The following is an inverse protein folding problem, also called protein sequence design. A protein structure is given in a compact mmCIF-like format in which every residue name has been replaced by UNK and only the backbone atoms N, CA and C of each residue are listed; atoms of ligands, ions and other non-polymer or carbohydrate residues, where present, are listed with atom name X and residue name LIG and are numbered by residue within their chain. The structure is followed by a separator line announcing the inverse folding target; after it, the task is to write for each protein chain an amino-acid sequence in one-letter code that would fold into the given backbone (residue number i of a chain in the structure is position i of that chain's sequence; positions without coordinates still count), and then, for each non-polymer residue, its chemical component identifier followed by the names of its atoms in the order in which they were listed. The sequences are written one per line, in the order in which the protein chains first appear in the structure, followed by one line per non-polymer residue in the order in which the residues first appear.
data_IF_743982998501
#
_entry.id   IF_743982998501
#
_cell.length_a   1.000
_cell.length_b   1.000
_cell.length_c   1.000
_cell.angle_alpha   90.00
_cell.angle_beta   90.00
_cell.angle_gamma   90.00
#
_symmetry.space_group_name_H-M   'P 1'
#
loop_
_entity.id
_entity.type
_entity.pdbx_description
1 polymer ?
#
# COMPACT_ATOMS: atom_id res chain seq x y z
N UNK A 1 -22.24 56.13 -35.26
CA UNK A 1 -21.40 57.48 -36.27
C UNK A 1 -20.25 56.17 -36.65
N UNK A 2 -20.37 56.22 -37.87
CA UNK A 2 -20.01 56.54 -39.60
C UNK A 2 -18.89 55.84 -39.73
N UNK A 3 -18.30 55.02 -40.45
CA UNK A 3 -18.62 55.58 -41.88
C UNK A 3 -18.05 54.26 -42.50
N UNK A 4 -18.91 53.72 -43.66
CA UNK A 4 -19.20 53.05 -44.90
C UNK A 4 -17.91 53.29 -45.85
N UNK A 5 -16.81 52.24 -46.27
CA UNK A 5 -16.00 53.00 -47.62
C UNK A 5 -16.08 51.39 -48.18
N UNK A 6 -17.35 51.26 -49.71
CA UNK A 6 -17.56 50.36 -50.74
C UNK A 6 -15.80 50.65 -51.58
N UNK A 7 -15.27 50.18 -52.54
CA UNK A 7 -14.56 50.48 -53.50
C UNK A 7 -14.90 48.79 -53.88
N UNK A 8 -15.40 48.89 -55.17
CA UNK A 8 -15.77 48.00 -56.31
C UNK A 8 -14.01 48.01 -57.44
N UNK A 9 -13.95 47.24 -58.02
CA UNK A 9 -13.03 47.19 -59.14
C UNK A 9 -11.74 46.58 -59.26
N UNK A 10 -11.96 45.21 -60.39
CA UNK A 10 -12.01 44.68 -61.51
C UNK A 10 -11.42 43.52 -61.80
N UNK A 11 -12.12 42.98 -62.68
CA UNK A 11 -11.84 41.42 -63.34
C UNK A 11 -10.66 41.70 -64.22
N UNK A 12 -9.74 41.00 -64.17
CA UNK A 12 -8.33 40.57 -65.28
C UNK A 12 -8.63 39.32 -65.05
N UNK A 13 -9.31 38.27 -65.96
CA UNK A 13 -8.92 37.15 -66.92
C UNK A 13 -7.54 36.96 -67.51
N UNK A 14 -6.99 36.41 -66.71
CA UNK A 14 -5.76 35.88 -67.66
C UNK A 14 -5.27 34.04 -67.11
N UNK A 15 -5.54 33.83 -68.78
CA UNK A 15 -4.74 32.21 -68.94
C UNK A 15 -4.02 31.97 -69.25
N UNK A 16 -3.19 30.89 -68.13
CA UNK A 16 -2.12 30.43 -67.68
C UNK A 16 -1.92 29.46 -67.78
N UNK A 17 -0.89 28.69 -68.05
CA UNK A 17 -0.86 26.64 -68.38
C UNK A 17 -0.80 25.91 -67.41
N UNK A 18 -1.49 25.46 -67.88
CA UNK A 18 -1.93 23.80 -66.95
C UNK A 18 -0.65 23.24 -66.12
N UNK A 19 -0.18 23.97 -64.94
CA UNK A 19 0.96 23.02 -64.67
C UNK A 19 0.19 21.38 -63.88
N UNK A 20 0.30 20.62 -64.55
CA UNK A 20 0.25 19.12 -63.92
C UNK A 20 1.26 18.68 -62.65
N UNK A 21 0.14 19.10 -61.47
CA UNK A 21 1.30 18.63 -60.18
C UNK A 21 1.00 17.22 -59.82
N UNK A 22 1.93 16.14 -60.50
CA UNK A 22 2.03 15.03 -60.40
C UNK A 22 1.68 15.13 -58.85
N UNK A 23 1.39 14.54 -57.93
CA UNK A 23 0.73 13.76 -56.71
C UNK A 23 1.65 12.74 -56.38
N UNK A 24 3.14 13.26 -56.08
CA UNK A 24 3.83 12.17 -55.91
C UNK A 24 2.90 11.36 -54.40
N UNK A 25 1.95 10.78 -54.32
CA UNK A 25 1.81 9.80 -53.36
C UNK A 25 3.40 9.39 -52.81
N UNK A 26 3.94 10.20 -51.53
CA UNK A 26 4.49 9.08 -51.12
C UNK A 26 3.82 8.01 -50.22
N UNK A 27 4.00 6.85 -50.37
CA UNK A 27 3.69 5.88 -49.97
C UNK A 27 4.88 5.73 -48.72
N UNK A 28 4.46 6.18 -47.23
CA UNK A 28 5.71 5.87 -46.49
C UNK A 28 4.75 4.42 -46.22
N UNK A 29 6.02 3.66 -47.07
CA UNK A 29 6.36 1.97 -46.92
C UNK A 29 6.43 1.62 -45.17
N UNK A 30 5.51 1.25 -44.53
CA UNK A 30 5.17 1.02 -43.52
C UNK A 30 6.04 -0.43 -43.65
N UNK A 31 7.62 0.19 -42.84
CA UNK A 31 8.66 -1.18 -42.96
C UNK A 31 7.92 -2.16 -41.96
N UNK A 32 6.87 -3.20 -42.52
CA UNK A 32 6.82 -4.65 -42.03
C UNK A 32 7.87 -4.97 -40.86
N UNK A 33 8.42 -4.84 -40.11
CA UNK A 33 9.12 -4.96 -38.37
C UNK A 33 9.13 -6.81 -39.32
N UNK A 34 9.97 -6.85 -39.57
CA UNK A 34 10.51 -8.88 -39.84
C UNK A 34 10.36 -9.35 -38.75
N UNK A 35 9.95 -10.59 -38.01
CA UNK A 35 10.39 -11.27 -37.29
C UNK A 35 12.32 -11.56 -37.53
N UNK A 36 12.81 -11.48 -36.00
CA UNK A 36 14.13 -11.66 -36.08
C UNK A 36 15.12 -12.24 -34.36
N UNK A 37 15.39 -13.08 -34.82
CA UNK A 37 16.12 -14.12 -33.64
C UNK A 37 16.93 -13.16 -32.42
N UNK A 38 17.40 -13.50 -31.51
CA UNK A 38 17.97 -12.99 -30.50
C UNK A 38 18.77 -14.33 -30.23
N UNK A 39 20.44 -14.70 -30.03
CA UNK A 39 20.88 -16.10 -29.60
C UNK A 39 21.64 -15.58 -28.29
N UNK A 40 21.74 -16.37 -27.40
CA UNK A 40 22.38 -16.11 -25.75
C UNK A 40 21.89 -15.38 -24.79
N UNK A 41 20.08 -15.48 -24.64
CA UNK A 41 19.66 -14.64 -23.68
C UNK A 41 19.23 -15.35 -23.12
N UNK A 42 19.62 -14.61 -21.49
CA UNK A 42 19.32 -15.40 -20.15
C UNK A 42 18.13 -15.27 -19.49
N UNK A 43 17.84 -16.68 -19.29
CA UNK A 43 16.03 -16.85 -18.13
C UNK A 43 16.71 -16.16 -16.34
N UNK A 44 15.79 -15.29 -16.07
CA UNK A 44 16.19 -14.79 -15.34
C UNK A 44 14.52 -14.65 -14.24
N UNK A 45 14.72 -14.58 -12.72
CA UNK A 45 13.54 -14.40 -12.02
C UNK A 45 12.98 -12.96 -11.71
N UNK A 46 12.05 -13.21 -11.87
CA UNK A 46 11.10 -11.41 -11.57
C UNK A 46 10.64 -11.32 -10.54
N UNK A 47 10.48 -12.63 -9.73
CA UNK A 47 10.13 -12.31 -8.13
C UNK A 47 11.14 -13.36 -7.99
N UNK A 48 12.42 -12.82 -6.86
CA UNK A 48 13.15 -13.37 -6.01
C UNK A 48 13.35 -13.30 -4.69
N UNK A 49 12.25 -13.58 -3.18
CA UNK A 49 12.56 -12.88 -2.32
C UNK A 49 12.65 -13.79 -1.19
N UNK A 50 13.67 -13.10 -0.58
CA UNK A 50 14.19 -13.96 0.79
C UNK A 50 13.49 -12.98 1.94
N UNK A 51 12.44 -13.99 2.82
CA UNK A 51 11.75 -13.81 3.79
C UNK A 51 12.30 -13.66 5.09
N UNK A 52 12.62 -12.75 5.69
CA UNK A 52 12.97 -12.08 6.89
C UNK A 52 11.89 -11.99 8.32
N UNK A 53 12.71 -12.67 9.24
CA UNK A 53 11.79 -12.41 10.36
C UNK A 53 11.71 -10.86 10.89
N UNK A 54 10.02 -10.67 10.72
CA UNK A 54 9.77 -8.81 11.42
C UNK A 54 10.17 -9.15 12.87
N UNK A 55 10.22 -9.87 13.37
CA UNK A 55 10.65 -9.91 15.31
C UNK A 55 11.39 -11.22 15.76
N UNK A 56 12.32 -10.95 16.67
CA UNK A 56 13.48 -11.71 17.27
C UNK A 56 12.46 -12.83 18.11
N UNK A 57 13.07 -14.01 17.97
CA UNK A 57 12.19 -14.85 18.98
C UNK A 57 12.57 -16.92 18.62
N UNK A 58 11.98 -17.33 19.08
CA UNK A 58 12.28 -19.08 18.68
C UNK A 58 11.46 -19.64 17.69
N UNK A 59 11.89 -20.06 16.53
CA UNK A 59 11.04 -20.40 15.66
C UNK A 59 9.72 -21.72 16.06
N UNK A 60 8.35 -21.44 16.50
CA UNK A 60 7.43 -22.79 17.58
C UNK A 60 6.78 -23.40 15.84
N UNK A 61 7.09 -22.76 15.23
CA UNK A 61 6.03 -23.75 13.75
C UNK A 61 6.59 -23.50 12.61
N UNK A 62 6.95 -24.80 11.55
CA UNK A 62 7.51 -24.32 10.31
C UNK A 62 6.11 -25.10 9.25
N UNK A 63 5.11 -24.57 8.25
CA UNK A 63 4.26 -24.62 7.81
C UNK A 63 4.84 -25.21 6.19
N UNK A 64 5.32 -24.92 6.00
CA UNK A 64 6.02 -25.22 4.70
C UNK A 64 7.40 -26.13 4.71
N UNK A 65 7.48 -26.30 3.10
CA UNK A 65 8.82 -27.33 3.22
C UNK A 65 9.50 -27.05 1.43
N UNK A 66 10.76 -27.14 1.43
CA UNK A 66 11.16 -26.54 0.17
C UNK A 66 10.54 -27.24 -1.19
N UNK A 67 10.18 -26.56 -1.92
CA UNK A 67 9.28 -27.04 -2.89
C UNK A 67 7.71 -26.99 -2.49
N UNK A 68 7.33 -26.16 -1.83
CA UNK A 68 6.07 -26.21 -1.42
C UNK A 68 5.51 -24.76 -2.70
N UNK A 69 4.81 -25.08 -2.93
CA UNK A 69 4.09 -23.51 -3.74
C UNK A 69 3.14 -22.92 -2.97
N UNK A 70 3.22 -21.69 -2.52
CA UNK A 70 2.89 -20.14 -1.58
C UNK A 70 2.04 -19.90 -2.51
N UNK A 71 0.83 -19.26 -1.95
CA UNK A 71 -0.13 -18.07 -2.05
C UNK A 71 0.69 -16.43 -0.97
N UNK A 72 0.06 -15.50 -1.91
CA UNK A 72 0.32 -13.98 -1.13
C UNK A 72 -0.33 -14.11 0.06
N UNK A 73 0.25 -14.09 1.43
CA UNK A 73 -0.29 -14.04 2.57
C UNK A 73 -0.88 -15.10 3.32
N UNK A 74 -0.01 -16.10 2.66
CA UNK A 74 -0.21 -17.85 3.34
C UNK A 74 0.95 -17.30 4.32
N UNK A 75 0.60 -18.19 5.51
CA UNK A 75 1.48 -18.41 6.45
C UNK A 75 2.67 -19.92 6.34
N UNK A 76 3.57 -18.96 6.36
CA UNK A 76 4.68 -19.73 6.26
C UNK A 76 5.50 -20.41 7.76
N UNK A 77 5.83 -19.51 8.49
CA UNK A 77 6.21 -19.98 9.82
C UNK A 77 5.45 -19.14 10.98
N UNK A 78 5.16 -19.34 11.96
CA UNK A 78 5.23 -18.79 13.40
C UNK A 78 6.76 -18.85 14.32
N UNK A 79 6.59 -17.74 15.23
CA UNK A 79 7.78 -17.42 16.06
C UNK A 79 7.06 -17.74 17.43
N UNK A 80 7.18 -17.92 18.68
CA UNK A 80 6.70 -17.99 19.64
C UNK A 80 5.80 -16.83 20.16
N UNK A 81 4.54 -17.00 20.35
CA UNK A 81 3.46 -16.12 20.35
C UNK A 81 2.97 -15.84 21.75
N UNK A 82 3.64 -16.88 22.72
CA UNK A 82 2.88 -16.55 24.25
C UNK A 82 2.55 -15.26 25.04
N UNK A 83 4.26 -14.40 25.02
CA UNK A 83 4.16 -13.39 25.58
C UNK A 83 3.45 -12.33 24.95
N UNK A 84 3.78 -12.27 23.42
CA UNK A 84 2.97 -11.39 22.91
C UNK A 84 1.24 -11.27 22.78
N UNK A 85 1.08 -12.68 23.09
CA UNK A 85 -0.78 -13.24 23.01
C UNK A 85 -0.95 -12.33 24.69
N UNK A 86 -0.51 -12.67 26.06
CA UNK A 86 -0.32 -12.19 27.14
C UNK A 86 -0.09 -10.43 27.40
N UNK A 87 0.70 -10.16 26.42
CA UNK A 87 0.79 -8.82 26.25
C UNK A 87 -0.56 -8.37 25.41
N UNK A 88 -1.34 -8.44 24.50
CA UNK A 88 -2.33 -8.28 23.21
C UNK A 88 -3.85 -8.53 24.64
N UNK A 89 -3.84 -9.25 25.68
CA UNK A 89 -4.63 -9.76 26.58
C UNK A 89 -4.53 -8.47 27.84
N UNK A 90 -3.36 -7.99 28.25
CA UNK A 90 -3.12 -7.07 29.00
C UNK A 90 -3.73 -5.84 28.77
N UNK A 91 -3.35 -5.45 27.44
CA UNK A 91 -3.83 -4.09 26.91
C UNK A 91 -5.37 -4.22 26.42
N UNK A 92 -5.91 -5.53 26.06
CA UNK A 92 -7.30 -5.60 26.20
C UNK A 92 -7.95 -5.14 27.25
N UNK A 93 -7.61 -5.30 28.78
CA UNK A 93 -8.01 -5.50 29.96
C UNK A 93 -7.44 -3.84 30.42
N UNK A 94 -6.94 -3.31 29.85
CA UNK A 94 -6.33 -1.70 30.39
C UNK A 94 -7.83 -1.15 29.57
N UNK A 95 -7.76 -1.42 27.98
CA UNK A 95 -8.57 -0.73 27.31
C UNK A 95 -10.12 -0.85 27.93
N UNK A 96 -10.60 -2.24 28.36
CA UNK A 96 -11.89 -2.19 29.25
C UNK A 96 -11.74 -1.36 30.31
N UNK A 97 -11.00 -1.23 31.33
CA UNK A 97 -10.83 -0.40 32.62
C UNK A 97 -11.34 1.03 31.78
N UNK A 98 -10.42 1.68 31.05
CA UNK A 98 -10.47 2.81 30.67
C UNK A 98 -11.60 2.97 30.44
N UNK A 99 -12.39 2.31 28.95
CA UNK A 99 -13.50 2.40 28.30
C UNK A 99 -14.76 2.50 29.31
N UNK A 100 -14.49 1.90 30.52
CA UNK A 100 -15.81 1.81 31.56
C UNK A 100 -15.29 3.18 32.08
N UNK A 101 -14.23 3.77 32.65
CA UNK A 101 -13.67 5.06 33.25
C UNK A 101 -14.55 6.47 32.08
N UNK A 102 -13.87 5.99 31.15
CA UNK A 102 -14.45 7.57 30.25
C UNK A 102 -16.28 7.29 29.86
N UNK A 103 -16.85 6.24 30.41
CA UNK A 103 -18.26 6.03 29.97
C UNK A 103 -19.38 6.37 30.84
N UNK A 104 -18.22 6.73 32.20
CA UNK A 104 -19.05 6.88 33.67
C UNK A 104 -19.73 7.95 33.65
N UNK A 105 -20.89 8.70 33.86
CA UNK A 105 -21.79 9.91 34.30
C UNK A 105 -21.54 10.05 36.02
N UNK A 106 -21.51 9.39 36.43
CA UNK A 106 -21.29 9.52 37.96
C UNK A 106 -21.11 10.61 38.34
N UNK A 107 -19.72 11.56 38.63
CA UNK A 107 -19.28 12.83 38.72
C UNK A 107 -19.95 13.55 38.30
N UNK A 108 -20.62 13.81 37.02
CA UNK A 108 -21.17 14.56 36.33
C UNK A 108 -23.00 14.48 37.03
N UNK A 109 -23.31 14.22 36.64
CA UNK A 109 -24.80 13.64 37.67
C UNK A 109 -24.21 13.92 39.38
N UNK A 110 -23.49 14.07 40.13
CA UNK A 110 -23.85 14.26 41.10
C UNK A 110 -23.34 15.62 41.00
N UNK A 111 -22.92 16.61 40.80
CA UNK A 111 -22.10 17.91 40.31
C UNK A 111 -23.30 18.55 40.22
N UNK A 112 -24.06 17.86 39.04
CA UNK A 112 -25.27 18.49 38.33
C UNK A 112 -26.68 18.69 39.75
N UNK A 113 -26.91 17.41 40.32
CA UNK A 113 -27.53 17.14 41.66
C UNK A 113 -27.30 18.29 42.60
N UNK A 114 -26.51 18.51 43.03
CA UNK A 114 -25.50 19.40 44.22
C UNK A 114 -25.91 21.25 43.38
N UNK A 115 -25.57 21.38 42.40
CA UNK A 115 -25.62 22.46 41.84
C UNK A 115 -27.59 22.90 41.62
N UNK A 116 -28.29 21.87 41.18
CA UNK A 116 -29.54 21.88 41.08
C UNK A 116 -29.71 22.51 42.55
N UNK A 117 -29.67 21.62 43.89
CA UNK A 117 -29.76 21.89 45.41
C UNK A 117 -29.31 23.23 45.82
N UNK A 118 -27.64 23.86 45.44
CA UNK A 118 -27.77 25.04 46.18
C UNK A 118 -28.77 26.29 45.52
N UNK A 119 -29.04 25.69 43.79
CA UNK A 119 -29.70 26.45 43.01
C UNK A 119 -31.15 27.02 43.45
N UNK A 120 -31.43 26.16 43.59
CA UNK A 120 -33.05 26.07 44.38
C UNK A 120 -33.05 26.55 45.90
N UNK A 121 -32.28 26.27 46.71
CA UNK A 121 -31.90 26.77 48.02
C UNK A 121 -31.74 28.35 47.61
N UNK A 122 -31.17 29.07 47.16
CA UNK A 122 -30.67 30.58 46.50
C UNK A 122 -31.73 31.16 45.98
N UNK A 123 -32.92 30.56 45.15
CA UNK A 123 -33.97 31.09 44.35
C UNK A 123 -34.50 31.12 45.56
N UNK A 124 -35.34 30.13 46.20
CA UNK A 124 -36.45 29.90 47.62
C UNK A 124 -35.75 31.32 48.50
N UNK A 125 -34.84 31.00 48.73
CA UNK A 125 -34.34 32.28 49.84
C UNK A 125 -34.45 33.89 49.03
N UNK A 126 -34.20 33.80 47.91
CA UNK A 126 -34.09 35.47 46.84
C UNK A 126 -35.97 35.54 46.98
N UNK A 127 -37.07 34.69 46.60
CA UNK A 127 -38.42 34.71 46.67
C UNK A 127 -38.82 35.16 48.10
N UNK A 128 -38.57 34.52 49.10
CA UNK A 128 -38.60 34.56 50.68
C UNK A 128 -38.65 36.46 50.88
N UNK A 129 -37.30 36.76 50.27
CA UNK A 129 -36.97 38.67 50.70
C UNK A 129 -37.59 39.30 49.75
N UNK A 130 -38.54 38.55 48.70
CA UNK A 130 -39.25 39.48 47.93
C UNK A 130 -40.59 39.11 48.90
N UNK A 131 -41.22 38.10 49.10
CA UNK A 131 -42.22 37.80 49.71
C UNK A 131 -42.62 38.91 51.09
N UNK A 132 -40.93 38.80 51.88
CA UNK A 132 -41.35 39.11 53.40
C UNK A 132 -40.05 39.96 53.64
N UNK A 133 -39.34 41.19 53.18
CA UNK A 133 -38.51 42.17 53.18
C UNK A 133 -37.32 41.80 54.53
N UNK A 134 -36.36 41.38 54.36
CA UNK A 134 -35.51 41.08 55.40
C UNK A 134 -35.19 39.62 55.94
N UNK A 135 -35.87 38.84 55.46
CA UNK A 135 -36.28 37.36 56.06
C UNK A 135 -35.01 36.50 55.76
N UNK A 136 -33.63 37.21 55.14
CA UNK A 136 -32.44 36.91 54.76
C UNK A 136 -31.48 38.15 54.84
N UNK A 137 -30.47 37.52 55.16
CA UNK A 137 -29.55 39.59 55.20
C UNK A 137 -28.83 38.81 53.96
N UNK A 138 -28.21 40.03 53.61
CA UNK A 138 -27.22 40.41 52.53
C UNK A 138 -26.57 39.21 52.59
N UNK A 139 -25.68 39.11 53.84
CA UNK A 139 -24.22 38.50 53.63
C UNK A 139 -25.00 36.52 53.53
N UNK A 140 -26.15 36.59 53.76
CA UNK A 140 -26.66 34.78 53.98
C UNK A 140 -27.43 34.81 52.50
N UNK A 141 -27.34 35.29 51.79
CA UNK A 141 -27.85 35.69 49.98
C UNK A 141 -26.18 35.02 49.62
N UNK A 142 -25.18 36.26 49.91
CA UNK A 142 -24.03 36.14 48.84
C UNK A 142 -22.94 34.43 49.47
N UNK A 143 -23.55 34.35 50.25
CA UNK A 143 -23.12 32.62 50.53
C UNK A 143 -23.93 31.78 49.91
N UNK A 144 -24.88 31.92 49.88
CA UNK A 144 -26.35 30.57 48.75
C UNK A 144 -25.86 30.98 47.00
N UNK A 145 -25.53 32.39 47.02
CA UNK A 145 -25.29 33.16 45.66
C UNK A 145 -23.18 32.27 45.25
N UNK A 146 -22.57 32.24 46.29
CA UNK A 146 -21.40 31.25 46.65
C UNK A 146 -21.26 30.16 46.08
N UNK A 147 -22.30 29.30 46.94
CA UNK A 147 -22.37 27.85 47.08
C UNK A 147 -22.90 27.30 45.59
N UNK A 148 -23.89 28.26 44.68
CA UNK A 148 -24.39 28.38 43.57
C UNK A 148 -22.83 28.05 42.39
N UNK A 149 -22.60 29.13 42.70
CA UNK A 149 -20.68 28.96 42.05
C UNK A 149 -20.30 28.40 42.29
N UNK A 150 -19.85 27.48 43.60
CA UNK A 150 -18.66 26.84 43.35
C UNK A 150 -19.81 24.82 42.94
N UNK A 151 -20.85 25.13 43.24
CA UNK A 151 -21.43 24.06 42.67
C UNK A 151 -21.07 24.05 40.85
N UNK A 152 -21.62 25.24 40.41
CA UNK A 152 -21.12 25.17 38.76
C UNK A 152 -19.59 24.97 38.39
N UNK A 153 -19.11 25.74 39.41
CA UNK A 153 -17.52 25.08 39.19
C UNK A 153 -17.24 23.97 39.18
N UNK A 154 -17.58 22.68 40.05
CA UNK A 154 -17.67 21.42 39.77
C UNK A 154 -18.09 20.78 38.62
N UNK A 155 -19.41 21.43 38.20
CA UNK A 155 -19.55 20.70 37.33
C UNK A 155 -18.76 20.69 35.83
N UNK A 156 -18.06 21.85 35.75
CA UNK A 156 -16.75 21.89 34.89
C UNK A 156 -15.88 21.13 34.75
N UNK A 157 -15.35 20.78 36.41
CA UNK A 157 -14.37 20.12 36.88
C UNK A 157 -14.87 18.54 36.49
N UNK A 158 -15.90 18.26 36.40
CA UNK A 158 -16.33 16.97 36.40
C UNK A 158 -16.47 16.37 34.72
N UNK A 159 -16.94 17.45 34.02
CA UNK A 159 -17.14 17.39 32.72
C UNK A 159 -14.87 17.55 32.24
N UNK A 160 -14.43 18.04 32.77
CA UNK A 160 -12.76 18.30 32.35
C UNK A 160 -12.50 16.80 32.64
N UNK A 161 -12.85 16.06 33.72
CA UNK A 161 -12.21 14.79 34.27
C UNK A 161 -12.84 13.73 33.69
N UNK A 162 -13.95 13.65 33.02
CA UNK A 162 -14.50 13.43 31.61
C UNK A 162 -13.85 12.82 30.50
N UNK A 163 -13.51 14.19 30.50
CA UNK A 163 -12.78 14.69 28.94
C UNK A 163 -11.15 13.77 28.82
N UNK A 164 -10.77 13.82 30.24
CA UNK A 164 -9.70 12.96 30.16
C UNK A 164 -9.35 11.92 30.10
N UNK A 165 -10.56 11.10 30.73
CA UNK A 165 -11.23 9.46 30.77
C UNK A 165 -11.18 9.22 29.41
N UNK A 166 -11.80 10.57 28.64
CA UNK A 166 -12.45 9.51 27.14
C UNK A 166 -10.76 9.54 26.50
N UNK A 167 -9.65 10.11 26.75
CA UNK A 167 -8.70 10.47 25.51
C UNK A 167 -7.87 9.28 26.59
N UNK A 168 -7.78 8.86 27.39
CA UNK A 168 -7.40 7.31 28.19
C UNK A 168 -7.73 6.48 27.63
N UNK A 169 -9.27 5.99 27.15
CA UNK A 169 -9.86 5.18 26.68
C UNK A 169 -9.01 5.15 25.08
N UNK A 170 -9.13 6.20 24.76
CA UNK A 170 -7.97 6.38 23.13
C UNK A 170 -6.68 5.87 23.24
N UNK A 171 -6.09 6.62 24.01
CA UNK A 171 -4.55 5.96 24.59
C UNK A 171 -4.72 4.05 24.73
N UNK A 172 -5.66 3.81 25.17
CA UNK A 172 -5.63 2.36 25.78
C UNK A 172 -5.72 1.26 24.69
N UNK A 173 -7.00 1.85 23.52
CA UNK A 173 -6.89 1.53 22.10
C UNK A 173 -5.98 1.89 21.34
N UNK A 174 -4.62 2.54 21.52
CA UNK A 174 -3.95 2.73 20.82
C UNK A 174 -2.64 1.63 20.91
N UNK A 175 -2.72 1.08 22.10
CA UNK A 175 -2.13 0.29 23.20
C UNK A 175 -2.44 -1.11 22.33
N UNK A 176 -3.64 -1.47 22.94
CA UNK A 176 -4.04 -2.82 21.74
C UNK A 176 -3.67 -2.60 20.35
N UNK A 177 -4.18 -1.87 19.80
CA UNK A 177 -3.53 -2.03 18.05
C UNK A 177 -2.07 -2.29 18.07
N UNK A 178 -1.55 -1.42 19.10
CA UNK A 178 0.21 -1.77 19.17
C UNK A 178 0.79 -3.55 19.37
N UNK A 179 -0.10 -3.40 20.44
CA UNK A 179 0.04 -5.19 21.16
C UNK A 179 -0.80 -5.97 19.74
N UNK A 180 -1.05 -6.34 18.98
CA UNK A 180 -2.48 -6.83 17.97
C UNK A 180 -0.87 -6.93 16.56
N UNK A 181 -0.40 -5.41 16.32
CA UNK A 181 0.86 -5.65 15.29
C UNK A 181 2.31 -6.49 15.20
N UNK A 182 2.18 -6.39 17.20
CA UNK A 182 3.24 -7.19 17.60
C UNK A 182 3.25 -8.77 17.73
N UNK A 183 1.74 -9.31 17.79
CA UNK A 183 1.35 -10.71 17.57
C UNK A 183 1.38 -10.67 16.28
N UNK A 184 0.52 -9.98 15.33
CA UNK A 184 1.06 -10.37 13.58
C UNK A 184 2.01 -10.66 13.30
N UNK A 185 3.25 -9.91 13.52
CA UNK A 185 4.44 -9.84 13.11
C UNK A 185 5.45 -11.19 13.86
N UNK A 186 4.40 -12.06 14.15
CA UNK A 186 4.91 -12.85 15.01
C UNK A 186 4.88 -14.23 13.76
N UNK A 187 3.70 -14.01 12.99
CA UNK A 187 3.19 -14.83 12.18
C UNK A 187 4.35 -14.22 10.90
N UNK A 188 5.06 -15.42 10.50
CA UNK A 188 5.73 -14.80 9.03
C UNK A 188 5.04 -15.56 8.02
N UNK A 189 4.22 -14.75 6.42
CA UNK A 189 3.49 -14.56 6.06
C UNK A 189 4.63 -14.63 4.26
N UNK A 190 3.96 -14.57 3.23
CA UNK A 190 4.44 -14.92 1.99
C UNK A 190 4.34 -13.72 1.07
N UNK A 191 5.26 -12.97 0.71
CA UNK A 191 4.86 -11.42 -0.51
C UNK A 191 4.33 -11.61 -1.09
N UNK A 192 4.59 -12.82 -1.59
CA UNK A 192 4.56 -12.84 -3.24
C UNK A 192 4.09 -14.29 -3.43
N UNK A 193 3.40 -15.15 -4.66
CA UNK A 193 3.08 -15.94 -5.01
C UNK A 193 3.88 -16.70 -5.40
N UNK A 194 4.37 -18.00 -5.61
CA UNK A 194 6.09 -19.03 -5.68
C UNK A 194 5.94 -19.88 -5.00
N UNK A 195 7.58 -20.70 -5.38
CA UNK A 195 7.47 -21.63 -4.60
C UNK A 195 8.95 -21.14 -3.60
N UNK A 196 8.72 -22.08 -3.02
CA UNK A 196 10.17 -21.96 -1.67
C UNK A 196 11.06 -23.01 -2.21
N UNK A 197 12.09 -22.09 -2.56
CA UNK A 197 13.38 -23.24 -3.00
C UNK A 197 14.77 -23.37 -2.08
N UNK A 198 14.66 -22.44 -0.67
CA UNK A 198 15.45 -22.94 0.44
C UNK A 198 15.07 -22.35 1.62
N UNK A 199 15.01 -23.18 2.49
CA UNK A 199 14.69 -22.75 4.52
C UNK A 199 16.06 -22.60 5.07
N UNK A 200 16.54 -21.52 5.20
CA UNK A 200 17.60 -21.09 6.15
C UNK A 200 17.46 -21.20 7.87
N UNK A 201 16.38 -21.54 8.05
CA UNK A 201 15.82 -21.66 9.81
C UNK A 201 15.12 -22.91 10.15
N UNK A 202 15.05 -23.62 11.07
CA UNK A 202 14.32 -24.83 11.37
C UNK A 202 13.72 -24.77 12.79
N UNK A 203 12.77 -25.36 13.28
CA UNK A 203 11.79 -25.59 13.91
C UNK A 203 12.64 -25.50 15.17
N UNK A 204 12.76 -24.37 16.32
CA UNK A 204 12.84 -24.92 17.71
C UNK A 204 14.78 -23.87 17.68
N UNK A 205 14.88 -23.23 16.52
CA UNK A 205 16.03 -22.33 16.59
C UNK A 205 15.57 -21.05 16.80
N UNK A 206 16.70 -19.97 17.07
CA UNK A 206 16.44 -18.66 17.67
C UNK A 206 16.47 -18.33 15.92
N UNK A 207 15.73 -16.93 16.35
CA UNK A 207 15.95 -16.03 15.06
C UNK A 207 16.05 -14.63 15.72
N UNK A 208 16.80 -14.03 14.69
CA UNK A 208 17.32 -12.22 14.96
C UNK A 208 16.52 -11.64 13.97
N UNK A 209 15.60 -10.12 13.90
CA UNK A 209 14.97 -9.62 13.68
C UNK A 209 15.80 -9.46 11.74
N UNK A 210 15.31 -9.19 11.00
CA UNK A 210 16.05 -8.81 9.43
C UNK A 210 16.80 -10.07 9.10
N UNK A 211 17.01 -11.40 9.87
CA UNK A 211 17.74 -12.54 9.25
C UNK A 211 16.69 -13.04 8.48
N UNK A 212 16.85 -13.61 7.45
CA UNK A 212 15.99 -14.74 6.25
C UNK A 212 15.66 -16.09 6.73
N UNK A 213 14.43 -16.23 6.77
CA UNK A 213 14.45 -17.76 6.74
C UNK A 213 13.66 -18.99 5.73
N UNK A 214 13.59 -17.82 5.18
CA UNK A 214 13.29 -19.08 3.71
C UNK A 214 13.39 -17.89 2.36
N UNK A 215 13.69 -18.66 1.31
CA UNK A 215 13.67 -17.88 0.04
C UNK A 215 12.52 -18.15 -0.54
N UNK A 216 11.70 -17.42 -1.41
CA UNK A 216 10.42 -18.17 -2.14
C UNK A 216 10.87 -17.30 -3.36
N UNK A 217 10.35 -17.52 -4.61
CA UNK A 217 10.76 -17.57 -5.82
C UNK A 217 9.54 -18.02 -6.78
N UNK A 218 9.33 -16.92 -7.42
CA UNK A 218 8.46 -16.89 -8.22
C UNK A 218 8.90 -17.56 -10.23
N UNK A 219 7.42 -18.79 -10.32
CA UNK A 219 8.27 -19.79 -11.66
C UNK A 219 6.80 -19.39 -12.58
N UNK A 220 5.86 -19.19 -12.28
CA UNK A 220 4.81 -18.89 -13.21
C UNK A 220 5.08 -17.59 -14.44
N UNK A 221 5.80 -17.02 -14.21
CA UNK A 221 6.04 -16.21 -15.24
C UNK A 221 8.06 -15.42 -14.92
N UNK A 222 8.70 -15.81 -16.06
CA UNK A 222 9.82 -15.77 -16.07
C UNK A 222 10.61 -14.31 -16.68
N UNK A 223 11.52 -13.90 -16.70
CA UNK A 223 12.06 -12.68 -17.16
C UNK A 223 13.16 -13.20 -18.23
N UNK A 224 13.31 -12.87 -19.56
CA UNK A 224 14.49 -12.96 -20.21
C UNK A 224 15.08 -11.40 -20.43
N UNK A 225 16.55 -12.03 -20.40
CA UNK A 225 17.50 -10.36 -20.72
C UNK A 225 18.21 -10.97 -22.07
N UNK A 226 17.99 -10.14 -23.18
CA UNK A 226 18.41 -10.27 -24.06
C UNK A 226 19.32 -8.80 -23.91
N UNK A 227 20.64 -8.64 -25.49
CA UNK A 227 21.03 -7.80 -26.03
C UNK A 227 20.58 -7.52 -27.05
N UNK A 228 20.49 -6.49 -27.66
CA UNK A 228 20.43 -5.96 -29.16
C UNK A 228 21.24 -4.87 -29.50
N UNK A 229 21.43 -4.85 -30.52
CA UNK A 229 22.60 -3.82 -31.31
C UNK A 229 21.26 -2.71 -31.79
N UNK A 230 22.19 -1.36 -31.28
CA UNK A 230 21.30 -0.61 -31.96
C UNK A 230 21.49 0.21 -33.01
N UNK A 231 22.47 -0.73 -34.09
CA UNK A 231 22.38 -0.17 -35.48
C UNK A 231 21.40 -0.76 -35.94
N UNK A 232 20.62 -1.97 -35.59
CA UNK A 232 19.82 -2.71 -36.20
C UNK A 232 18.62 -2.70 -35.92
N UNK A 233 18.18 -2.31 -34.95
CA UNK A 233 16.52 -1.72 -33.99
C UNK A 233 16.61 -0.35 -33.07
N UNK A 234 15.60 -0.10 -33.56
CA UNK A 234 15.32 1.35 -32.83
C UNK A 234 14.48 0.82 -31.62
N UNK A 235 14.86 1.51 -30.07
CA UNK A 235 14.75 0.80 -28.94
C UNK A 235 13.07 1.11 -28.22
N UNK A 236 12.51 2.20 -29.29
CA UNK A 236 11.38 2.42 -29.36
C UNK A 236 10.15 1.63 -30.06
N UNK A 237 10.73 0.90 -31.06
CA UNK A 237 10.21 -0.18 -31.90
C UNK A 237 9.90 -1.20 -31.21
N UNK A 238 9.80 -1.73 -30.09
CA UNK A 238 10.23 -2.90 -29.31
C UNK A 238 9.03 -3.20 -28.15
N UNK A 239 8.59 -2.27 -27.66
CA UNK A 239 8.22 -2.27 -26.24
C UNK A 239 6.88 -2.31 -26.91
N UNK A 240 6.68 -3.63 -25.96
CA UNK A 240 4.85 -4.09 -26.47
C UNK A 240 4.92 -5.38 -27.32
N UNK A 241 6.21 -5.32 -27.79
CA UNK A 241 5.99 -6.23 -28.91
C UNK A 241 5.93 -8.03 -28.22
N UNK A 242 5.63 -9.06 -29.32
CA UNK A 242 5.00 -10.02 -28.53
C UNK A 242 6.59 -10.92 -29.42
N UNK A 243 6.42 -12.24 -28.50
CA UNK A 243 7.92 -12.43 -28.56
C UNK A 243 7.69 -14.65 -28.59
N UNK A 244 8.58 -15.38 -28.85
CA UNK A 244 8.23 -16.47 -28.13
C UNK A 244 9.57 -16.89 -27.87
N UNK A 245 10.40 -17.26 -26.82
CA UNK A 245 11.50 -17.90 -26.31
C UNK A 245 11.05 -19.07 -26.51
N UNK A 246 12.50 -19.72 -27.05
CA UNK A 246 12.53 -21.03 -27.65
C UNK A 246 13.96 -21.46 -26.98
N UNK A 247 13.50 -22.87 -26.24
CA UNK A 247 14.67 -23.51 -25.53
C UNK A 247 14.49 -25.77 -26.01
N UNK A 248 15.75 -25.58 -26.16
CA UNK A 248 16.35 -27.00 -26.44
C UNK A 248 16.40 -27.66 -24.93
N UNK A 249 14.96 -28.30 -24.73
CA UNK A 249 14.72 -29.27 -23.23
C UNK A 249 15.77 -30.69 -23.45
N UNK A 250 15.90 -31.54 -22.54
CA UNK A 250 16.62 -32.67 -22.20
C UNK A 250 15.94 -33.48 -23.32
N UNK A 251 16.53 -34.61 -24.04
CA UNK A 251 16.01 -35.42 -25.33
C UNK A 251 15.84 -34.76 -26.13
N UNK A 252 16.42 -32.94 -26.83
CA UNK A 252 16.19 -32.69 -27.98
C UNK A 252 15.49 -31.51 -28.27
N UNK A 253 14.58 -31.97 -27.88
CA UNK A 253 13.01 -31.38 -27.87
C UNK A 253 13.00 -29.89 -27.74
N UNK A 254 12.33 -28.85 -28.24
CA UNK A 254 12.47 -27.38 -28.52
C UNK A 254 11.46 -27.30 -28.30
N UNK A 255 11.23 -26.47 -26.78
CA UNK A 255 9.98 -25.71 -26.91
C UNK A 255 9.85 -24.67 -26.43
N UNK A 256 8.53 -23.76 -26.79
CA UNK A 256 8.40 -22.22 -27.52
C UNK A 256 7.13 -21.96 -26.54
N UNK A 257 8.11 -20.80 -25.63
CA UNK A 257 6.85 -20.21 -24.77
C UNK A 257 6.44 -18.54 -25.42
N UNK A 258 5.29 -18.47 -24.86
CA UNK A 258 4.90 -17.04 -25.61
C UNK A 258 5.34 -15.59 -24.34
N UNK A 259 5.71 -14.60 -24.92
CA UNK A 259 6.16 -13.77 -23.97
C UNK A 259 5.75 -11.85 -24.75
N UNK A 260 5.92 -11.33 -24.06
CA UNK A 260 6.15 -9.66 -24.49
C UNK A 260 7.42 -9.17 -23.85
N UNK A 261 7.94 -8.56 -24.82
CA UNK A 261 8.83 -6.93 -24.67
C UNK A 261 8.30 -5.97 -23.46
N UNK A 262 8.67 -5.68 -22.42
CA UNK A 262 8.34 -5.06 -21.30
C UNK A 262 8.79 -4.20 -20.68
N UNK A 263 10.10 -4.14 -21.05
CA UNK A 263 11.07 -2.66 -20.57
C UNK A 263 12.03 -3.11 -22.19
N UNK A 264 12.56 -2.02 -22.46
CA UNK A 264 14.01 -1.12 -23.05
C UNK A 264 14.84 -0.55 -22.23
N UNK A 265 16.28 -1.18 -22.26
CA UNK A 265 17.11 0.44 -21.62
C UNK A 265 17.57 1.36 -22.08
N UNK A 266 17.41 2.73 -21.69
CA UNK A 266 17.37 3.78 -22.72
C UNK A 266 19.03 4.38 -23.15
N UNK A 267 20.08 3.20 -22.03
CA UNK A 267 21.07 3.04 -21.85
C UNK A 267 21.98 2.12 -22.87
N UNK A 268 22.76 2.58 -23.91
CA UNK A 268 23.58 1.92 -25.01
C UNK A 268 24.57 1.89 -24.15
N UNK A 269 25.06 0.53 -23.81
CA UNK A 269 26.12 -0.02 -23.22
C UNK A 269 27.68 -0.12 -24.15
N UNK A 270 28.90 -0.08 -23.94
CA UNK A 270 29.82 -0.46 -24.71
C UNK A 270 29.97 -1.60 -25.68
N UNK A 271 29.91 -1.36 -27.03
CA UNK A 271 29.80 -2.37 -28.31
C UNK A 271 28.91 -2.34 -28.62
N UNK A 272 27.76 -0.80 -28.72
CA UNK A 272 26.49 -0.35 -28.78
C UNK A 272 25.46 -0.99 -28.52
N UNK A 273 25.26 -2.01 -27.52
CA UNK A 273 24.08 -2.58 -27.40
C UNK A 273 23.23 -2.23 -26.41
N UNK A 274 22.24 -2.53 -26.32
CA UNK A 274 20.79 -1.51 -25.02
C UNK A 274 20.16 -2.84 -24.83
N UNK A 275 20.39 -3.17 -23.37
CA UNK A 275 19.20 -4.57 -22.90
C UNK A 275 17.64 -4.23 -22.76
N UNK A 276 17.35 -5.37 -23.50
CA UNK A 276 15.96 -5.76 -23.12
C UNK A 276 15.16 -6.50 -22.15
N UNK A 277 14.25 -6.27 -21.85
CA UNK A 277 13.39 -7.12 -20.60
C UNK A 277 12.35 -7.70 -21.57
N UNK A 278 12.07 -9.14 -21.27
CA UNK A 278 10.39 -10.10 -21.39
C UNK A 278 10.32 -10.73 -21.12
N UNK A 279 9.13 -10.48 -20.48
CA UNK A 279 8.45 -11.41 -19.58
C UNK A 279 7.78 -12.73 -20.50
N UNK A 280 8.09 -13.84 -20.05
CA UNK A 280 7.24 -14.83 -20.92
C UNK A 280 6.32 -15.92 -19.83
N UNK A 281 5.55 -16.11 -20.11
CA UNK A 281 4.58 -17.35 -19.34
C UNK A 281 5.06 -18.62 -19.60
N UNK A 282 5.46 -19.12 -18.23
CA UNK A 282 5.89 -20.27 -17.77
C UNK A 282 4.83 -21.27 -16.75
N UNK A 283 3.81 -21.16 -17.28
CA UNK A 283 2.52 -21.88 -16.06
C UNK A 283 2.65 -22.98 -16.04
N UNK A 284 3.80 -23.80 -17.10
CA UNK A 284 3.56 -24.91 -17.32
C UNK A 284 5.23 -25.53 -16.29
N UNK A 285 6.04 -24.44 -15.74
CA UNK A 285 7.39 -24.70 -15.35
C UNK A 285 8.63 -25.60 -15.96
N UNK A 286 8.50 -25.85 -17.78
CA UNK A 286 8.75 -25.89 -18.16
C UNK A 286 10.24 -25.48 -18.75
N UNK A 287 10.29 -24.20 -18.49
CA UNK A 287 11.47 -22.71 -18.24
C UNK A 287 12.05 -23.22 -16.60
N UNK A 288 13.28 -22.89 -16.92
CA UNK A 288 14.10 -22.81 -15.46
C UNK A 288 14.99 -21.32 -15.58
N UNK A 289 15.18 -20.70 -14.60
CA UNK A 289 15.88 -19.31 -14.17
C UNK A 289 17.14 -19.92 -14.57
N UNK A 290 18.16 -19.42 -15.09
CA UNK A 290 19.78 -19.63 -15.49
C UNK A 290 20.11 -20.42 -16.45
N UNK A 291 19.00 -20.80 -17.91
CA UNK A 291 19.11 -21.41 -18.67
C UNK A 291 19.66 -20.26 -19.77
N UNK A 292 19.89 -20.76 -20.85
CA UNK A 292 19.98 -19.54 -22.16
C UNK A 292 18.87 -20.15 -23.02
N UNK A 293 17.97 -19.53 -23.86
CA UNK A 293 17.00 -19.05 -24.86
C UNK A 293 17.61 -18.30 -26.07
N UNK A 294 17.00 -18.59 -26.53
CA UNK A 294 16.73 -18.18 -27.97
C UNK A 294 15.50 -17.24 -28.58
N UNK A 295 15.20 -16.09 -28.38
CA UNK A 295 14.33 -15.30 -28.64
C UNK A 295 13.44 -14.59 -29.84
N UNK A 296 12.97 -15.41 -30.29
CA UNK A 296 11.87 -14.36 -31.85
C UNK A 296 10.93 -13.03 -31.52
N UNK A 297 11.39 -12.39 -31.85
CA UNK A 297 10.32 -11.27 -32.07
C UNK A 297 9.63 -10.61 -33.04
N UNK A 298 8.41 -11.36 -32.44
CA UNK A 298 7.15 -11.48 -33.74
C UNK A 298 7.11 -9.89 -34.76
N UNK A 299 6.90 -10.02 -35.99
CA UNK A 299 6.59 -9.21 -36.75
C UNK A 299 4.82 -8.59 -35.94
N UNK A 300 4.64 -7.08 -36.19
CA UNK A 300 3.63 -6.54 -35.84
C UNK A 300 2.51 -7.23 -37.06
#
# INVERSE_FOLDING_TARGET
MTQRLLFVFALVVAVGPSFTADAQTTAASAARAKSFKISGCLVSLIGDVEIPAKRSGTLSSLNVREGTTVTVGQALATLDRAQAEMQCDVARAELESARARAQSTLEIESAEGAYRSASTEYAASVDANRLSPRSYSVVQLDKLQLAVKDAQLRIQAAKLEQAIEVIDDRIAAAKVRLAEVELADRTIMSPIEGQVVEIFRHKDEWVEVGRPLMRVVQLDRLRVEAFIKFSEHAPEELVGRKLQASVVVAGGETRTFPGVVTFVNPLVQQGGRFRIWAEVDNKGLGLRPGVEVELEILAE
#
